data_IF_370356739395
#
_entry.id   IF_370356739395
#
_cell.length_a   1.000
_cell.length_b   1.000
_cell.length_c   1.000
_cell.angle_alpha   90.00
_cell.angle_beta   90.00
_cell.angle_gamma   90.00
#
_symmetry.space_group_name_H-M   'P 1'
#
loop_
_entity.id
_entity.type
_entity.pdbx_description
1 polymer ?
#
# COMPACT_ATOMS: atom_id res chain seq x y z
N UNK A 1 -49.00 25.11 -35.11
CA UNK A 1 -48.18 25.20 -33.96
C UNK A 1 -48.06 24.88 -33.35
N UNK A 2 -48.69 24.24 -32.31
CA UNK A 2 -49.24 24.29 -30.81
C UNK A 2 -48.71 22.95 -30.39
N UNK A 3 -48.90 21.69 -32.03
CA UNK A 3 -48.93 20.15 -31.60
C UNK A 3 -47.46 19.75 -31.66
N UNK A 4 -46.79 20.60 -32.23
CA UNK A 4 -45.17 20.50 -32.53
C UNK A 4 -44.31 20.31 -31.27
N UNK A 5 -44.23 21.71 -30.28
CA UNK A 5 -43.30 21.85 -28.90
C UNK A 5 -44.00 20.51 -27.88
N UNK A 6 -44.75 20.42 -27.84
CA UNK A 6 -45.37 19.12 -26.89
C UNK A 6 -45.10 17.53 -27.06
N UNK A 7 -44.80 17.37 -28.71
CA UNK A 7 -43.88 16.04 -28.83
C UNK A 7 -42.48 16.47 -28.52
N UNK A 8 -41.57 17.73 -28.62
CA UNK A 8 -40.47 17.56 -28.56
C UNK A 8 -39.50 17.81 -27.18
N UNK A 9 -40.50 18.52 -26.03
CA UNK A 9 -40.45 18.31 -24.70
C UNK A 9 -40.52 16.94 -23.87
N UNK A 10 -41.86 16.34 -24.57
CA UNK A 10 -41.58 14.74 -23.88
C UNK A 10 -40.26 13.77 -24.37
N UNK A 11 -39.82 14.34 -25.84
CA UNK A 11 -38.82 13.28 -25.91
C UNK A 11 -37.52 13.77 -25.14
N UNK A 12 -37.14 15.23 -25.12
CA UNK A 12 -36.04 15.43 -24.26
C UNK A 12 -36.02 14.87 -22.25
N UNK A 13 -37.53 14.49 -22.14
CA UNK A 13 -37.43 14.22 -20.40
C UNK A 13 -37.34 12.86 -20.52
N UNK A 14 -37.52 11.82 -21.88
CA UNK A 14 -37.18 10.89 -21.56
C UNK A 14 -35.44 10.76 -21.72
N UNK A 15 -34.77 11.26 -22.89
CA UNK A 15 -33.46 11.17 -22.93
C UNK A 15 -32.63 11.47 -21.80
N UNK A 16 -33.57 12.43 -20.52
CA UNK A 16 -32.67 12.67 -19.45
C UNK A 16 -33.25 11.73 -18.47
N UNK A 17 -33.88 11.03 -18.49
CA UNK A 17 -34.48 9.59 -17.93
C UNK A 17 -34.08 8.43 -18.21
N UNK A 18 -33.03 8.36 -19.17
CA UNK A 18 -32.66 7.02 -19.86
C UNK A 18 -31.20 7.03 -19.23
N UNK A 19 -30.36 8.22 -19.42
CA UNK A 19 -28.90 8.75 -18.69
C UNK A 19 -28.60 8.16 -17.25
N UNK A 20 -29.94 8.63 -16.88
CA UNK A 20 -29.78 8.03 -14.95
C UNK A 20 -29.88 6.79 -14.62
N UNK A 21 -29.90 5.81 -15.44
CA UNK A 21 -30.15 4.24 -15.02
C UNK A 21 -29.27 3.44 -16.24
N UNK A 22 -28.21 3.92 -16.79
CA UNK A 22 -27.48 3.09 -17.21
C UNK A 22 -26.32 3.03 -15.67
N UNK A 23 -26.69 1.76 -15.47
CA UNK A 23 -25.45 1.45 -14.31
C UNK A 23 -24.01 1.93 -14.48
N UNK A 24 -23.46 2.60 -13.86
CA UNK A 24 -21.79 2.91 -13.88
C UNK A 24 -21.19 0.99 -13.89
N UNK A 25 -21.20 0.58 -14.56
CA UNK A 25 -20.82 -0.48 -14.86
C UNK A 25 -18.94 -0.50 -14.77
N UNK A 26 -19.03 0.67 -15.66
CA UNK A 26 -17.45 1.13 -15.99
C UNK A 26 -16.31 1.95 -14.93
N UNK A 27 -16.99 2.51 -14.51
CA UNK A 27 -16.22 3.95 -13.48
C UNK A 27 -16.09 3.10 -12.24
N UNK A 28 -16.54 2.23 -11.54
CA UNK A 28 -16.41 1.81 -10.35
C UNK A 28 -15.31 0.62 -10.03
N UNK A 29 -14.92 -0.12 -11.30
CA UNK A 29 -13.65 -1.28 -11.59
C UNK A 29 -12.47 -0.67 -11.97
N UNK A 30 -12.76 0.49 -12.99
CA UNK A 30 -11.50 1.39 -13.24
C UNK A 30 -10.89 2.31 -11.78
N UNK A 31 -12.04 2.60 -11.16
CA UNK A 31 -11.62 3.49 -9.60
C UNK A 31 -11.19 2.58 -8.88
N UNK A 32 -11.66 1.26 -8.91
CA UNK A 32 -11.13 -0.03 -7.43
C UNK A 32 -9.99 -0.53 -8.03
N UNK A 33 -9.52 -0.63 -9.09
CA UNK A 33 -8.12 -1.10 -9.26
C UNK A 33 -7.28 0.19 -9.44
N UNK A 34 -7.32 1.39 -9.62
CA UNK A 34 -6.38 2.31 -9.00
C UNK A 34 -6.49 2.62 -7.78
N UNK A 35 -7.43 2.31 -6.90
CA UNK A 35 -7.55 2.38 -5.48
C UNK A 35 -6.54 1.06 -5.22
N UNK A 36 -7.04 0.11 -5.80
CA UNK A 36 -5.72 -1.18 -5.54
C UNK A 36 -4.43 -0.59 -5.63
N UNK A 37 -4.02 -0.12 -6.82
CA UNK A 37 -2.87 0.29 -7.59
C UNK A 37 -2.23 1.07 -6.67
N UNK A 38 -2.85 1.80 -6.01
CA UNK A 38 -2.36 2.95 -4.58
C UNK A 38 -1.72 2.17 -3.48
N UNK A 39 -2.76 1.25 -3.14
CA UNK A 39 -2.33 0.67 -1.98
C UNK A 39 -1.22 -0.52 -2.04
N UNK A 40 -0.99 -1.14 -3.34
CA UNK A 40 0.01 -1.77 -3.30
C UNK A 40 1.11 -0.81 -4.02
N UNK A 41 1.01 -0.39 -3.80
CA UNK A 41 2.41 0.82 -4.02
C UNK A 41 2.89 1.07 -2.84
N UNK A 42 2.05 1.72 -1.96
CA UNK A 42 2.23 1.76 -0.64
C UNK A 42 2.92 0.36 0.20
N UNK A 43 2.16 -0.70 -0.20
CA UNK A 43 2.18 -1.78 0.68
C UNK A 43 3.98 -2.33 0.20
N UNK A 44 4.09 -1.76 -0.79
CA UNK A 44 5.65 -2.32 -1.24
C UNK A 44 6.87 -1.29 -0.86
N UNK A 45 6.32 0.13 -0.16
CA UNK A 45 7.58 0.43 -0.04
C UNK A 45 7.81 -0.24 1.41
N UNK A 46 7.55 -1.00 2.07
CA UNK A 46 7.80 -1.55 3.45
C UNK A 46 8.79 -3.22 3.18
N UNK A 47 9.03 -3.02 1.57
CA UNK A 47 10.07 -4.26 1.07
C UNK A 47 10.73 -4.49 1.97
N UNK A 48 12.06 -3.47 1.94
CA UNK A 48 13.31 -3.26 2.56
C UNK A 48 13.23 -3.73 4.46
N UNK A 49 12.57 -3.06 4.89
CA UNK A 49 12.49 -2.79 6.18
C UNK A 49 11.56 -4.26 6.67
N UNK A 50 10.79 -5.08 5.87
CA UNK A 50 10.25 -6.35 6.05
C UNK A 50 11.13 -7.07 5.76
N UNK A 51 12.21 -7.11 4.98
CA UNK A 51 13.17 -8.17 4.07
C UNK A 51 14.30 -8.38 5.20
N UNK A 52 14.95 -6.83 5.94
CA UNK A 52 15.61 -7.17 6.59
C UNK A 52 15.20 -7.53 8.13
N UNK A 53 13.90 -7.39 8.70
CA UNK A 53 13.56 -8.14 10.07
C UNK A 53 12.92 -9.53 9.74
N UNK A 54 12.92 -10.11 8.62
CA UNK A 54 12.61 -11.33 8.12
C UNK A 54 14.07 -12.30 7.74
N UNK A 55 14.81 -11.68 7.94
CA UNK A 55 16.63 -12.23 7.57
C UNK A 55 17.14 -12.80 9.03
N UNK A 56 16.16 -11.84 10.39
CA UNK A 56 16.65 -12.10 11.97
C UNK A 56 16.41 -13.47 11.35
N UNK A 57 16.84 -14.96 12.29
CA UNK A 57 16.37 -16.32 12.82
C UNK A 57 15.75 -16.34 14.16
N UNK A 58 16.36 -15.21 14.65
CA UNK A 58 15.75 -15.11 16.34
C UNK A 58 14.43 -15.27 16.49
N UNK A 59 13.80 -14.94 15.54
CA UNK A 59 11.84 -14.67 16.16
C UNK A 59 11.19 -15.27 14.61
N UNK A 60 11.87 -16.84 14.39
CA UNK A 60 11.19 -17.91 13.80
C UNK A 60 10.16 -17.97 14.50
N UNK A 61 8.84 -18.54 13.63
CA UNK A 61 7.68 -18.77 14.38
C UNK A 61 6.55 -17.48 15.08
N UNK A 62 7.57 -16.62 15.13
CA UNK A 62 7.08 -15.21 16.37
C UNK A 62 6.57 -14.53 15.38
N UNK A 63 5.83 -13.68 16.10
CA UNK A 63 4.91 -12.07 15.32
C UNK A 63 5.14 -11.10 16.47
N UNK A 64 5.86 -10.56 15.28
CA UNK A 64 6.23 -8.78 15.63
C UNK A 64 5.08 -7.60 15.29
N UNK A 65 5.03 -7.00 15.72
CA UNK A 65 4.14 -5.81 15.55
C UNK A 65 4.31 -4.25 15.90
N UNK A 66 4.13 -3.43 14.92
CA UNK A 66 4.70 -2.55 14.24
C UNK A 66 3.53 -1.09 14.43
N UNK A 67 3.25 -0.05 15.74
CA UNK A 67 2.40 0.67 15.56
C UNK A 67 3.50 2.13 15.20
N UNK A 68 2.73 2.52 13.74
CA UNK A 68 2.97 4.18 13.84
C UNK A 68 2.76 5.00 14.08
N UNK A 69 1.76 4.86 15.05
CA UNK A 69 1.58 5.95 16.23
C UNK A 69 2.83 6.15 16.37
N UNK A 70 4.19 5.78 17.06
CA UNK A 70 5.13 5.69 17.52
C UNK A 70 6.13 7.12 16.42
N UNK A 71 7.69 7.36 17.27
CA UNK A 71 7.83 8.10 15.81
C UNK A 71 9.19 7.10 15.65
N UNK A 72 9.77 6.29 16.81
CA UNK A 72 10.56 5.86 16.70
C UNK A 72 10.44 4.17 15.72
N UNK A 73 9.39 3.77 15.96
CA UNK A 73 9.05 2.73 14.81
C UNK A 73 9.04 3.43 13.30
N UNK A 74 8.25 4.64 13.08
CA UNK A 74 8.68 5.05 11.88
C UNK A 74 10.12 5.35 11.22
N UNK A 75 10.79 6.14 12.33
CA UNK A 75 12.28 6.26 12.40
C UNK A 75 12.64 4.85 11.50
N UNK A 76 12.32 3.63 12.21
CA UNK A 76 13.17 2.31 12.15
C UNK A 76 12.52 1.85 10.77
N UNK A 77 11.04 2.25 9.90
CA UNK A 77 10.84 1.75 9.04
C UNK A 77 11.72 2.50 7.68
N UNK A 78 11.46 4.08 7.99
CA UNK A 78 12.17 4.73 6.99
C UNK A 78 13.97 5.02 6.83
N UNK A 79 13.92 4.47 7.85
CA UNK A 79 15.63 4.34 7.42
C UNK A 79 15.75 3.13 6.71
N UNK A 80 14.68 2.46 5.98
CA UNK A 80 14.87 1.23 4.91
C UNK A 80 14.04 1.71 4.25
N UNK A 81 13.98 2.81 3.84
CA UNK A 81 12.86 3.24 2.47
C UNK A 81 13.95 3.34 1.25
N UNK A 82 13.23 2.88 0.38
CA UNK A 82 13.47 2.94 -0.89
C UNK A 82 13.92 4.30 -1.31
N UNK A 83 15.49 4.37 -1.80
CA UNK A 83 15.80 5.70 -2.50
C UNK A 83 15.21 6.28 -3.44
N UNK A 84 14.40 7.26 -3.81
CA UNK A 84 13.54 7.54 -5.14
C UNK A 84 14.37 8.62 -6.00
N UNK A 85 15.81 8.78 -5.23
CA UNK A 85 17.37 9.45 -6.40
C UNK A 85 17.05 10.88 -6.42
N UNK A 86 15.99 11.46 -5.28
CA UNK A 86 15.57 12.55 -5.13
C UNK A 86 15.41 13.50 -3.69
N UNK A 87 15.22 12.75 -2.89
CA UNK A 87 15.00 13.10 -1.64
C UNK A 87 15.44 11.69 -0.51
N UNK A 88 16.47 12.78 0.27
CA UNK A 88 17.25 11.83 1.58
C UNK A 88 16.82 12.22 2.59
N UNK A 89 15.84 13.07 3.21
CA UNK A 89 15.27 13.76 4.44
C UNK A 89 14.09 12.15 4.68
N UNK A 90 14.45 11.69 5.82
CA UNK A 90 13.32 10.65 6.48
C UNK A 90 12.51 11.13 6.75
N UNK A 91 12.02 12.72 6.84
CA UNK A 91 10.93 13.14 7.07
C UNK A 91 9.78 13.12 6.02
N UNK A 92 10.76 12.99 4.50
CA UNK A 92 9.97 13.24 3.28
C UNK A 92 9.25 11.54 3.20
N UNK A 93 9.98 10.55 3.53
CA UNK A 93 9.56 9.24 3.65
C UNK A 93 8.34 8.87 4.62
N UNK A 94 8.73 9.52 6.04
CA UNK A 94 7.76 9.29 6.99
C UNK A 94 6.84 9.96 6.62
N UNK A 95 6.56 11.22 6.02
CA UNK A 95 4.96 11.96 5.38
C UNK A 95 4.20 11.56 4.87
N UNK A 96 5.21 10.47 3.36
CA UNK A 96 5.07 9.86 2.37
C UNK A 96 4.15 8.61 2.75
N UNK A 97 3.97 7.91 4.34
CA UNK A 97 4.29 6.54 3.83
C UNK A 97 3.25 6.91 5.51
N UNK A 98 3.05 7.38 6.41
CA UNK A 98 2.25 7.83 7.63
C UNK A 98 1.37 9.03 7.65
N UNK A 99 1.57 9.85 6.73
CA UNK A 99 1.28 11.30 6.66
C UNK A 99 1.77 12.15 8.02
N UNK A 100 2.98 11.95 8.55
CA UNK A 100 3.51 12.44 9.94
C UNK A 100 5.10 12.78 9.44
N UNK A 101 5.39 13.68 9.68
CA UNK A 101 7.44 14.07 9.82
C UNK A 101 7.49 13.17 10.74
N UNK A 102 9.15 13.26 10.98
CA UNK A 102 9.68 13.07 12.30
C UNK A 102 11.55 14.19 12.32
N UNK A 103 11.25 14.83 11.78
CA UNK A 103 12.43 15.88 11.91
C UNK A 103 13.12 16.13 10.96
N UNK A 104 14.39 16.48 11.30
CA UNK A 104 15.76 16.90 10.25
C UNK A 104 16.29 15.43 10.76
N UNK A 105 16.59 14.34 10.32
CA UNK A 105 17.51 13.49 10.16
C UNK A 105 17.59 13.08 8.81
N UNK A 106 19.23 13.08 8.73
CA UNK A 106 19.96 13.12 7.10
C UNK A 106 20.49 11.34 7.61
N UNK A 107 19.66 10.51 7.11
CA UNK A 107 20.39 9.24 6.48
C UNK A 107 19.65 7.89 6.65
N UNK A 108 19.70 7.56 5.18
CA UNK A 108 18.60 6.77 4.86
C UNK A 108 19.44 5.48 3.79
N UNK A 109 19.43 4.55 4.99
CA UNK A 109 20.12 3.17 4.30
C UNK A 109 19.67 2.79 3.32
N UNK A 110 20.19 2.48 2.23
CA UNK A 110 20.26 2.44 0.97
C UNK A 110 20.79 0.53 0.98
N UNK A 111 19.49 -0.52 1.21
CA UNK A 111 19.96 -1.34 0.88
C UNK A 111 20.62 -2.00 -0.16
N UNK A 112 21.92 -2.31 -0.41
CA UNK A 112 22.21 -3.03 -1.55
C UNK A 112 21.92 -4.53 -1.45
N UNK A 113 20.72 -5.18 -2.07
CA UNK A 113 21.10 -6.73 -1.76
C UNK A 113 21.58 -7.52 -2.53
N UNK A 114 21.93 -6.49 -3.47
CA UNK A 114 22.96 -7.96 -4.64
C UNK A 114 21.97 -8.84 -5.44
N UNK A 115 22.08 -10.09 -5.82
CA UNK A 115 21.36 -10.88 -6.83
C UNK A 115 20.11 -11.47 -5.56
N UNK A 116 20.31 -11.09 -4.67
CA UNK A 116 18.86 -11.89 -3.39
C UNK A 116 18.09 -10.89 -3.08
N UNK A 117 17.12 -10.56 -2.75
CA UNK A 117 16.29 -9.77 -2.08
C UNK A 117 14.98 -10.12 -1.82
N UNK A 118 14.87 -9.01 -1.05
CA UNK A 118 13.02 -9.07 -0.69
C UNK A 118 12.10 -8.62 -1.48
N UNK A 119 11.12 -9.36 -1.09
CA UNK A 119 9.75 -9.11 -2.51
C UNK A 119 8.32 -9.25 -1.45
N UNK A 120 7.71 -8.26 -1.88
CA UNK A 120 6.01 -7.78 -1.40
C UNK A 120 5.40 -8.77 -2.27
N UNK A 121 4.46 -9.71 -1.81
CA UNK A 121 3.75 -9.95 -2.66
C UNK A 121 2.47 -10.02 -1.89
N UNK A 122 1.45 -9.10 -2.73
CA UNK A 122 0.24 -8.90 -1.60
C UNK A 122 -0.62 -9.93 -2.04
N UNK A 123 -1.06 -10.51 -0.86
CA UNK A 123 -2.40 -11.47 -1.27
C UNK A 123 -4.05 -10.90 -0.99
N UNK A 124 -4.06 -10.01 -0.38
CA UNK A 124 -5.82 -10.13 -0.52
C UNK A 124 -6.14 -8.58 0.28
N UNK A 125 -7.00 -7.88 -0.09
CA UNK A 125 -7.85 -6.50 0.66
C UNK A 125 -8.50 -6.49 1.46
N UNK A 126 -8.57 -6.56 2.43
CA UNK A 126 -9.69 -6.45 3.26
C UNK A 126 -10.47 -5.08 3.64
N UNK A 127 -11.86 -4.36 3.59
CA UNK A 127 -11.81 -3.50 3.34
C UNK A 127 -12.39 -3.27 5.02
N UNK A 128 -12.19 -2.32 5.96
CA UNK A 128 -12.63 -2.10 7.68
C UNK A 128 -13.40 -1.11 7.83
N UNK A 129 -14.08 -0.55 8.68
CA UNK A 129 -15.01 0.44 8.91
C UNK A 129 -14.18 1.42 8.99
N UNK A 130 -14.98 2.64 8.45
CA UNK A 130 -14.19 4.29 8.89
C UNK A 130 -13.49 4.61 8.36
N UNK A 131 -13.38 3.60 6.40
CA UNK A 131 -12.11 3.74 5.54
C UNK A 131 -10.76 3.50 5.79
N UNK A 132 -10.83 2.38 6.50
CA UNK A 132 -9.77 1.86 6.86
C UNK A 132 -9.02 0.36 6.28
N UNK A 133 -8.51 0.14 5.77
CA UNK A 133 -8.22 -1.41 5.07
C UNK A 133 -7.09 -2.32 5.26
N UNK A 134 -6.77 -3.33 5.52
CA UNK A 134 -6.09 -4.54 5.80
C UNK A 134 -5.57 -4.94 4.69
N UNK A 135 -4.27 -4.34 4.66
CA UNK A 135 -3.53 -5.59 2.88
C UNK A 135 -2.85 -6.71 3.89
N UNK A 136 -3.33 -8.06 3.51
CA UNK A 136 -2.59 -9.24 3.64
C UNK A 136 -1.47 -9.57 2.86
N UNK A 137 -0.11 -9.93 2.79
CA UNK A 137 0.89 -10.16 1.97
C UNK A 137 1.56 -10.90 2.25
N UNK A 138 2.60 -11.39 1.78
CA UNK A 138 4.01 -12.38 1.97
C UNK A 138 5.52 -11.68 1.42
N UNK A 139 6.22 -11.95 2.43
CA UNK A 139 7.46 -11.46 2.08
C UNK A 139 8.05 -12.66 1.77
N UNK A 140 8.75 -12.58 0.67
CA UNK A 140 9.54 -13.44 -0.70
C UNK A 140 11.31 -13.29 -0.65
N UNK A 141 11.97 -14.17 -0.65
CA UNK A 141 13.33 -13.91 -0.86
C UNK A 141 13.16 -14.41 -2.12
N UNK A 142 14.15 -13.55 -3.31
CA UNK A 142 14.42 -13.94 -4.57
C UNK A 142 15.93 -14.09 -4.77
N UNK A 143 15.97 -15.11 -4.70
CA UNK A 143 17.67 -15.37 -5.42
C UNK A 143 17.44 -15.55 -7.06
N UNK A 144 18.53 -14.58 -7.68
CA UNK A 144 18.16 -14.95 -8.85
C UNK A 144 19.41 -15.76 -10.06
N UNK A 145 20.67 -15.53 -8.83
CA UNK A 145 21.58 -17.04 -9.24
C UNK A 145 21.35 -18.24 -8.87
N UNK A 146 20.33 -18.40 -8.09
CA UNK A 146 20.23 -20.00 -7.65
C UNK A 146 18.50 -20.07 -8.12
N UNK A 147 18.13 -19.48 -9.02
CA UNK A 147 16.32 -19.62 -9.14
C UNK A 147 15.87 -19.66 -7.95
N UNK A 148 16.02 -19.44 -6.88
CA UNK A 148 14.94 -19.44 -5.58
C UNK A 148 14.06 -18.84 -5.16
N UNK A 149 12.84 -18.87 -4.57
CA UNK A 149 11.94 -18.35 -3.97
C UNK A 149 11.65 -18.70 -2.84
N UNK A 150 12.22 -18.23 -1.64
CA UNK A 150 11.30 -18.26 -0.46
C UNK A 150 10.54 -18.12 0.12
N UNK A 151 9.59 -18.27 1.00
CA UNK A 151 8.53 -17.24 1.79
C UNK A 151 9.37 -17.20 3.12
N UNK A 152 9.75 -15.83 3.53
CA UNK A 152 10.21 -15.39 4.40
C UNK A 152 9.18 -15.36 5.88
N UNK A 153 7.81 -14.76 5.22
CA UNK A 153 6.63 -14.43 6.39
C UNK A 153 5.73 -13.53 5.49
N UNK A 154 4.49 -14.01 6.82
CA UNK A 154 3.19 -13.12 6.50
C UNK A 154 3.41 -12.52 6.79
N UNK A 155 2.36 -11.16 6.63
CA UNK A 155 2.03 -9.83 7.39
C UNK A 155 0.66 -9.21 6.98
N UNK A 156 0.66 -8.32 7.39
CA UNK A 156 -0.82 -7.64 7.56
C UNK A 156 -0.59 -6.15 7.52
N UNK A 157 -0.59 -4.93 6.44
CA UNK A 157 -0.46 -3.75 6.58
C UNK A 157 -1.83 -3.19 6.68
N UNK A 158 -1.61 -2.26 7.90
CA UNK A 158 -3.40 -1.54 8.31
C UNK A 158 -3.36 -0.38 7.87
N UNK A 159 -4.06 0.51 6.65
CA UNK A 159 -4.01 1.55 6.08
C UNK A 159 -5.11 2.74 6.69
N UNK A 160 -5.21 3.57 6.75
CA UNK A 160 -6.43 5.13 6.49
C UNK A 160 -6.21 5.26 5.34
N UNK A 161 -7.90 5.39 5.21
CA UNK A 161 -7.89 6.45 3.91
C UNK A 161 -8.06 7.88 4.57
N UNK A 162 -6.45 9.17 3.65
CA UNK A 162 -6.24 10.23 4.00
C UNK A 162 -6.32 11.09 3.24
N UNK A 163 -7.20 12.08 2.57
CA UNK A 163 -6.47 12.59 1.44
C UNK A 163 -5.63 13.64 1.75
N UNK A 164 -5.14 14.05 0.43
CA UNK A 164 -4.19 14.96 0.45
C UNK A 164 -2.30 14.47 0.85
N UNK A 165 -2.72 12.33 1.14
CA UNK A 165 -1.38 12.29 1.21
C UNK A 165 -0.65 11.52 -0.23
N UNK A 166 0.12 11.52 -0.29
CA UNK A 166 0.77 11.13 -1.49
C UNK A 166 0.07 9.34 -2.32
N UNK A 167 -0.18 8.72 -1.31
CA UNK A 167 -0.88 7.57 -1.90
C UNK A 167 -2.66 7.63 -1.60
N UNK A 168 -2.91 8.52 -1.07
CA UNK A 168 -4.20 8.74 -0.47
C UNK A 168 -4.82 7.87 0.65
N UNK A 169 -3.70 7.60 1.30
CA UNK A 169 -3.39 6.76 2.02
C UNK A 169 -2.57 6.35 3.02
N UNK A 170 -2.54 5.98 4.25
CA UNK A 170 -1.26 6.14 4.99
C UNK A 170 -1.17 4.68 6.18
N UNK A 171 0.04 4.28 6.36
CA UNK A 171 -0.31 3.64 6.83
C UNK A 171 -0.42 3.52 8.70
N UNK A 172 -0.75 2.66 9.33
CA UNK A 172 -0.85 3.13 10.73
C UNK A 172 -0.61 2.04 11.92
N UNK A 173 -0.60 0.57 11.31
CA UNK A 173 -0.06 -0.60 11.76
C UNK A 173 0.63 -1.54 10.86
N UNK A 174 1.66 -2.13 11.65
CA UNK A 174 1.98 -3.68 11.06
C UNK A 174 2.05 -4.93 11.51
N UNK A 175 1.96 -5.57 10.54
CA UNK A 175 2.17 -7.06 11.77
C UNK A 175 3.02 -7.83 10.53
N UNK A 176 3.59 -8.65 10.91
CA UNK A 176 4.90 -9.81 10.71
C UNK A 176 5.01 -10.97 11.60
N UNK A 177 4.86 -12.22 10.60
CA UNK A 177 4.61 -13.08 11.06
C UNK A 177 5.55 -13.96 10.56
N UNK A 178 7.02 -14.74 11.19
CA UNK A 178 7.94 -15.37 10.65
C UNK A 178 7.83 -16.79 9.95
N UNK A 179 7.88 -17.15 9.24
CA UNK A 179 7.62 -18.83 9.00
C UNK A 179 8.16 -19.34 9.93
N UNK A 180 8.49 -20.45 10.16
CA UNK A 180 8.89 -21.74 11.14
C UNK A 180 10.38 -22.58 9.93
N UNK A 181 10.58 -21.85 9.64
CA UNK A 181 11.83 -21.97 7.98
C UNK A 181 13.09 -21.06 8.35
N UNK A 182 13.60 -21.31 8.86
CA UNK A 182 15.51 -20.71 8.70
C UNK A 182 15.32 -20.12 7.30
N UNK A 183 16.19 -18.78 7.46
CA UNK A 183 16.41 -18.30 5.74
C UNK A 183 18.00 -18.69 6.31
#
# INVERSE_FOLDING_TARGET
MKNVWKKVLAGVAMFALICTLCPVVGASDVQAASVRSKMCKLTKEFVNFAGLECSNNEWLGKEKKYDFSSKATRRAVVTYAEYDGKHQDMSYYSKKLFGKGIGKDKEINIGDWGSAWPEIKVNKYTKLKSGKTCVKFSVMWKNEEEGTTQKLATGKLYLKKKSGTYYGYVATKMTLTRTNEEF
#
